data_IF_126165023495
#
_entry.id   IF_126165023495
#
_cell.length_a   1.000
_cell.length_b   1.000
_cell.length_c   1.000
_cell.angle_alpha   90.00
_cell.angle_beta   90.00
_cell.angle_gamma   90.00
#
_symmetry.space_group_name_H-M   'P 1'
#
loop_
_entity.id
_entity.type
_entity.pdbx_description
1 polymer ?
#
# COMPACT_ATOMS: atom_id res chain seq x y z
N UNK A 1 14.52 -15.90 0.92
CA UNK A 1 14.35 -16.41 -0.43
C UNK A 1 13.57 -15.22 -1.40
N UNK A 2 12.32 -14.53 -0.51
CA UNK A 2 11.62 -13.54 -1.35
C UNK A 2 12.80 -12.54 -1.55
N UNK A 3 13.73 -12.25 -0.90
CA UNK A 3 14.65 -11.23 -1.30
C UNK A 3 15.29 -10.99 -2.23
N UNK A 4 15.58 -12.02 -3.33
CA UNK A 4 15.64 -12.41 -4.18
C UNK A 4 14.80 -11.59 -5.38
N UNK A 5 13.84 -11.55 -4.94
CA UNK A 5 12.37 -11.38 -5.90
C UNK A 5 12.27 -9.38 -5.86
N UNK A 6 12.46 -9.57 -4.60
CA UNK A 6 12.74 -7.85 -3.96
C UNK A 6 13.85 -7.03 -4.45
N UNK A 7 14.52 -7.69 -4.27
CA UNK A 7 15.78 -6.72 -4.56
C UNK A 7 15.56 -6.06 -6.19
N UNK A 8 15.67 -6.44 -7.38
CA UNK A 8 15.93 -6.04 -8.38
C UNK A 8 14.62 -5.57 -8.41
N UNK A 9 13.31 -5.45 -7.96
CA UNK A 9 12.15 -4.54 -7.63
C UNK A 9 12.31 -3.03 -6.55
N UNK A 10 13.22 -3.34 -5.77
CA UNK A 10 13.52 -2.00 -5.20
C UNK A 10 14.18 -1.43 -5.74
N UNK A 11 15.60 -1.39 -6.58
CA UNK A 11 16.55 -0.85 -7.53
C UNK A 11 16.07 -0.17 -8.56
N UNK A 12 14.92 -0.87 -9.31
CA UNK A 12 14.31 -0.34 -9.81
C UNK A 12 13.44 0.82 -9.61
N UNK A 13 12.40 0.59 -8.44
CA UNK A 13 11.78 1.49 -8.23
C UNK A 13 12.62 2.90 -7.90
N UNK A 14 13.78 2.68 -7.16
CA UNK A 14 14.74 3.59 -6.24
C UNK A 14 15.16 4.13 -7.58
N UNK A 15 15.65 3.94 -8.53
CA UNK A 15 16.18 4.78 -9.70
C UNK A 15 14.76 5.56 -10.21
N UNK A 16 13.59 5.03 -10.23
CA UNK A 16 12.86 5.92 -10.83
C UNK A 16 12.27 7.10 -9.85
N UNK A 17 12.06 6.70 -8.73
CA UNK A 17 12.30 7.82 -7.12
C UNK A 17 13.04 8.68 -7.23
N UNK A 18 14.21 7.72 -7.64
CA UNK A 18 15.53 8.99 -7.98
C UNK A 18 15.52 10.20 -8.79
N UNK A 19 14.97 9.96 -10.11
CA UNK A 19 14.94 10.62 -11.13
C UNK A 19 13.80 11.92 -10.99
N UNK A 20 12.71 11.37 -10.14
CA UNK A 20 11.56 12.62 -9.91
C UNK A 20 12.02 12.84 -8.61
N UNK A 21 12.86 12.38 -7.82
CA UNK A 21 13.28 12.82 -6.22
C UNK A 21 12.18 13.37 -5.72
N UNK A 22 11.89 11.81 -5.98
CA UNK A 22 10.06 11.03 -4.86
C UNK A 22 10.17 10.69 -3.94
N UNK A 23 11.64 10.09 -3.58
CA UNK A 23 12.09 9.41 -1.88
C UNK A 23 13.14 10.14 -1.71
N UNK A 24 13.35 9.16 -0.58
CA UNK A 24 14.76 10.00 0.21
C UNK A 24 15.63 9.09 0.26
N UNK A 25 15.59 7.88 -0.32
CA UNK A 25 16.38 7.21 -0.32
C UNK A 25 17.24 6.92 -1.51
N UNK A 26 17.91 6.59 -1.71
CA UNK A 26 18.83 5.44 -3.09
C UNK A 26 19.03 4.55 -3.02
N UNK A 27 19.67 3.25 -4.01
CA UNK A 27 20.53 2.57 -4.29
C UNK A 27 21.72 2.40 -4.07
N UNK A 28 22.94 2.29 -3.21
CA UNK A 28 24.15 2.29 -2.76
C UNK A 28 24.58 0.56 -3.55
N UNK A 29 25.07 0.76 -5.42
CA UNK A 29 25.76 -0.21 -5.70
C UNK A 29 26.97 -0.78 -5.10
N UNK A 30 27.70 0.06 -4.44
CA UNK A 30 28.90 -0.24 -3.91
C UNK A 30 28.58 -1.17 -2.60
N UNK A 31 27.89 -0.50 -1.74
CA UNK A 31 27.55 -1.28 -0.85
C UNK A 31 26.53 -2.27 -0.94
N UNK A 32 25.94 -2.33 -1.78
CA UNK A 32 24.76 -3.42 -2.16
C UNK A 32 23.64 -2.94 -0.93
N UNK A 33 23.08 -1.77 -0.54
CA UNK A 33 22.20 -1.65 0.04
C UNK A 33 21.47 -0.19 -0.14
N UNK A 34 20.21 -0.08 0.59
CA UNK A 34 19.34 1.91 0.25
C UNK A 34 20.45 2.37 1.61
N UNK A 35 20.56 4.00 0.97
CA UNK A 35 21.10 4.60 1.79
C UNK A 35 20.27 6.02 1.79
N UNK A 36 20.20 6.99 2.33
CA UNK A 36 19.78 7.69 2.98
C UNK A 36 20.30 8.53 1.62
N UNK A 37 19.65 9.74 1.30
CA UNK A 37 20.60 10.94 -0.29
C UNK A 37 20.73 12.33 0.88
N UNK A 38 21.50 12.73 -0.16
CA UNK A 38 21.86 14.42 0.87
C UNK A 38 20.65 14.87 1.13
N UNK A 39 20.84 16.30 1.55
CA UNK A 39 20.25 17.16 2.44
C UNK A 39 19.46 17.86 1.46
N UNK A 40 19.95 18.42 0.04
CA UNK A 40 19.52 18.93 -0.88
C UNK A 40 18.02 18.13 -1.36
N UNK A 41 17.98 17.22 -1.60
CA UNK A 41 17.30 15.74 -2.24
C UNK A 41 16.56 15.75 -1.33
N UNK A 42 16.19 16.19 0.11
CA UNK A 42 15.11 16.40 1.41
C UNK A 42 14.72 17.19 1.23
N UNK A 43 15.08 19.08 0.66
CA UNK A 43 14.27 19.47 0.37
C UNK A 43 13.21 19.79 -0.41
N UNK A 44 13.81 18.99 -1.75
CA UNK A 44 12.93 18.71 -2.79
C UNK A 44 11.92 17.82 -2.55
N UNK A 45 11.79 16.77 -1.82
CA UNK A 45 10.71 16.18 -1.51
C UNK A 45 9.86 16.51 -0.27
N UNK A 46 10.23 17.56 0.49
CA UNK A 46 9.51 18.35 1.13
C UNK A 46 8.58 19.59 0.79
N UNK A 47 9.24 20.09 -0.71
CA UNK A 47 8.45 20.98 -1.27
C UNK A 47 7.86 20.28 -2.55
N UNK A 48 8.10 19.18 -2.42
CA UNK A 48 6.51 18.28 -3.32
C UNK A 48 5.83 17.59 -2.21
N UNK A 49 6.18 17.56 -0.70
CA UNK A 49 5.05 17.31 -0.12
C UNK A 49 3.98 19.00 0.46
N UNK A 50 4.30 19.55 0.52
CA UNK A 50 4.04 20.85 0.39
C UNK A 50 3.01 21.37 -0.40
N UNK A 51 3.07 20.85 -1.44
CA UNK A 51 2.54 21.16 -3.03
C UNK A 51 0.96 19.80 -2.68
N UNK A 52 1.93 19.06 -2.70
CA UNK A 52 0.48 17.72 -2.56
C UNK A 52 -0.47 18.58 -1.12
N UNK A 53 0.06 18.74 0.12
CA UNK A 53 -1.09 19.14 1.10
C UNK A 53 -1.87 20.44 0.14
N UNK A 54 -1.19 21.77 -0.25
CA UNK A 54 -2.01 22.73 -1.27
C UNK A 54 -3.22 22.06 -2.10
N UNK A 55 -2.03 21.12 -2.97
CA UNK A 55 -3.64 20.25 -3.78
C UNK A 55 -4.50 19.74 -3.32
N UNK A 56 -4.36 18.86 -2.10
CA UNK A 56 -5.57 18.41 -1.14
C UNK A 56 -6.57 19.40 -0.50
N UNK A 57 -6.13 20.04 0.19
CA UNK A 57 -6.78 21.33 0.56
C UNK A 57 -7.65 22.11 -0.32
N UNK A 58 -7.12 22.11 -1.72
CA UNK A 58 -7.96 23.02 -3.23
C UNK A 58 -8.76 22.20 -3.62
N UNK A 59 -8.29 20.61 -3.76
CA UNK A 59 -9.44 19.93 -4.17
C UNK A 59 -10.98 19.59 -3.22
N UNK A 60 -10.44 19.53 -1.92
CA UNK A 60 -11.22 19.38 -0.99
C UNK A 60 -12.28 20.26 -1.03
N UNK A 61 -11.67 21.51 -0.89
CA UNK A 61 -12.91 23.17 -0.75
C UNK A 61 -13.61 23.41 -1.65
N UNK A 62 -12.86 22.80 -3.34
CA UNK A 62 -13.63 22.53 -4.73
C UNK A 62 -14.78 21.62 -4.67
N UNK A 63 -14.59 20.59 -4.00
CA UNK A 63 -15.27 19.13 -4.28
C UNK A 63 -16.41 19.91 -3.09
N UNK A 64 -16.11 20.66 -2.28
CA UNK A 64 -17.48 21.03 -0.67
C UNK A 64 -18.02 22.13 -1.11
N UNK A 65 -17.64 22.95 -2.42
CA UNK A 65 -18.18 23.82 -2.79
C UNK A 65 -19.24 24.11 -4.10
N UNK A 66 -19.05 23.31 -4.68
CA UNK A 66 -19.26 23.08 -6.19
C UNK A 66 -20.48 22.11 -5.83
N UNK A 67 -21.42 22.47 -6.98
CA UNK A 67 -22.57 21.55 -7.30
C UNK A 67 -22.45 20.02 -8.37
N UNK A 68 -22.11 19.13 -7.54
CA UNK A 68 -21.98 17.86 -9.01
C UNK A 68 -23.17 16.92 -9.02
N UNK A 69 -23.35 16.65 -9.95
CA UNK A 69 -24.23 15.33 -10.06
C UNK A 69 -23.54 14.00 -9.24
N UNK A 70 -24.45 13.07 -8.06
CA UNK A 70 -24.03 12.25 -7.91
C UNK A 70 -22.49 11.59 -8.12
N UNK A 71 -22.60 10.77 -9.49
CA UNK A 71 -21.89 10.24 -9.66
C UNK A 71 -20.30 10.91 -10.09
N UNK A 72 -20.54 12.52 -10.17
CA UNK A 72 -19.20 13.18 -10.51
C UNK A 72 -18.88 12.97 -9.33
N UNK A 73 -19.74 14.02 -8.19
CA UNK A 73 -19.42 13.99 -6.91
C UNK A 73 -18.77 12.42 -6.22
N UNK A 74 -18.71 11.25 -6.46
CA UNK A 74 -18.38 10.05 -5.39
C UNK A 74 -16.68 10.09 -6.38
N UNK A 75 -17.22 10.18 -7.99
CA UNK A 75 -15.53 10.40 -8.64
C UNK A 75 -14.34 10.96 -7.49
N UNK A 76 -15.08 12.28 -7.64
CA UNK A 76 -14.14 13.48 -6.93
C UNK A 76 -13.43 12.82 -5.67
N UNK A 77 -14.53 12.54 -4.55
CA UNK A 77 -14.30 11.89 -3.49
C UNK A 77 -13.52 10.46 -3.27
N UNK A 78 -14.11 9.88 -3.80
CA UNK A 78 -13.22 8.57 -4.46
C UNK A 78 -11.57 9.21 -4.82
N UNK A 79 -11.26 10.23 -5.75
CA UNK A 79 -10.22 10.68 -5.91
C UNK A 79 -9.43 11.11 -4.52
N UNK A 80 -9.83 12.29 -4.20
CA UNK A 80 -9.40 13.15 -2.72
C UNK A 80 -9.60 11.97 -2.08
N UNK A 81 -9.92 11.12 -1.66
CA UNK A 81 -9.63 10.06 -0.87
C UNK A 81 -8.22 9.08 -0.86
N UNK A 82 -7.94 8.52 -1.96
CA UNK A 82 -6.39 8.45 -2.57
C UNK A 82 -5.83 9.16 -2.36
N UNK A 83 -5.88 10.45 -2.86
CA UNK A 83 -4.93 11.50 -2.11
C UNK A 83 -4.54 11.85 -1.28
N UNK A 84 -5.51 11.83 -0.22
CA UNK A 84 -5.29 12.00 1.59
C UNK A 84 -4.57 10.14 1.77
N UNK A 85 -4.75 9.44 1.32
CA UNK A 85 -4.03 8.17 1.71
C UNK A 85 -2.55 8.56 1.60
N UNK A 86 -2.59 8.95 0.26
CA UNK A 86 -1.08 8.97 -0.06
C UNK A 86 -0.81 9.96 0.24
N UNK A 87 -0.92 11.12 0.71
CA UNK A 87 -0.82 12.22 1.82
C UNK A 87 -0.51 11.77 3.02
N UNK A 88 -1.22 11.47 3.52
CA UNK A 88 -0.99 10.74 4.92
C UNK A 88 -0.01 9.32 5.34
N UNK A 89 -0.13 8.87 3.91
CA UNK A 89 1.12 7.57 3.71
C UNK A 89 2.63 8.55 4.05
N UNK A 90 2.87 9.63 2.75
CA UNK A 90 4.31 10.37 2.93
C UNK A 90 4.07 11.36 4.25
N UNK A 91 3.01 11.81 5.06
CA UNK A 91 3.44 12.68 6.06
C UNK A 91 4.10 12.30 7.02
N UNK A 92 5.70 12.60 7.08
CA UNK A 92 6.39 12.39 7.97
C UNK A 92 7.20 13.91 8.44
N UNK A 93 7.34 13.88 9.40
CA UNK A 93 7.80 15.34 9.88
C UNK A 93 9.44 14.62 10.02
N UNK A 94 10.14 13.58 10.25
CA UNK A 94 11.18 13.07 10.19
C UNK A 94 10.98 11.85 9.38
N UNK A 95 12.22 11.45 8.48
CA UNK A 95 12.78 10.54 7.54
C UNK A 95 12.19 9.06 8.42
N UNK A 96 11.45 8.48 8.31
CA UNK A 96 11.02 7.58 8.31
C UNK A 96 12.29 6.05 8.21
N UNK A 97 13.48 5.61 8.94
CA UNK A 97 14.68 4.83 8.44
C UNK A 97 14.38 3.59 8.50
N UNK A 98 12.97 3.28 9.58
CA UNK A 98 13.28 1.78 10.32
C UNK A 98 12.27 0.80 8.89
N UNK A 99 11.74 0.91 7.77
CA UNK A 99 11.19 0.43 6.86
C UNK A 99 11.99 -0.09 5.92
N UNK A 100 13.30 1.29 5.59
CA UNK A 100 14.24 0.70 4.48
C UNK A 100 15.37 -0.27 5.53
N UNK A 101 15.49 0.27 6.77
CA UNK A 101 16.47 -0.70 7.92
C UNK A 101 15.80 -1.87 7.67
N UNK A 102 14.47 -2.63 7.95
CA UNK A 102 14.32 -3.65 7.80
C UNK A 102 14.34 -4.37 6.43
N UNK A 103 14.15 -3.38 5.19
CA UNK A 103 14.61 -3.97 3.54
C UNK A 103 16.55 -4.50 3.97
N UNK A 104 17.36 -3.67 4.31
CA UNK A 104 18.78 -3.66 4.70
C UNK A 104 19.02 -4.69 4.99
N UNK A 105 18.55 -5.48 6.58
CA UNK A 105 18.10 -6.14 6.80
C UNK A 105 17.93 -7.58 6.42
N UNK A 106 16.92 -7.84 5.71
CA UNK A 106 16.14 -8.66 4.77
C UNK A 106 17.51 -9.14 3.85
N UNK A 107 17.86 -7.83 2.84
CA UNK A 107 18.94 -7.88 2.01
C UNK A 107 19.86 -8.47 2.41
N UNK A 108 20.96 -8.17 3.30
CA UNK A 108 22.13 -8.63 4.34
C UNK A 108 22.13 -10.09 4.65
N UNK A 109 20.44 -10.52 5.47
CA UNK A 109 20.61 -11.80 5.49
C UNK A 109 20.34 -12.78 4.07
N UNK A 110 20.12 -12.30 3.36
CA UNK A 110 19.97 -13.05 1.84
C UNK A 110 21.37 -12.93 1.40
N UNK A 111 22.19 -12.19 1.65
CA UNK A 111 23.27 -12.24 0.66
C UNK A 111 24.24 -13.13 0.76
N UNK A 112 24.20 -13.46 2.45
CA UNK A 112 25.24 -14.70 2.66
C UNK A 112 24.68 -16.41 2.32
N UNK A 113 23.19 -16.58 2.58
CA UNK A 113 22.78 -17.72 2.42
C UNK A 113 21.98 -18.38 1.08
N UNK A 114 22.13 -16.91 0.20
CA UNK A 114 21.30 -17.53 -1.52
C UNK A 114 22.41 -17.71 -2.05
N UNK A 115 23.56 -18.06 -2.35
CA UNK A 115 24.43 -18.48 -3.22
C UNK A 115 24.53 -20.03 -3.66
N UNK A 116 22.88 -20.51 -3.13
CA UNK A 116 22.85 -21.80 -4.06
C UNK A 116 21.62 -22.13 -5.01
N UNK A 117 21.83 -23.05 -5.36
CA UNK A 117 20.79 -22.71 -6.68
C UNK A 117 19.27 -23.75 -6.27
N UNK A 118 18.50 -23.06 -5.30
CA UNK A 118 17.59 -23.90 -5.42
C UNK A 118 16.12 -23.23 -6.31
N UNK A 119 15.52 -24.02 -6.84
CA UNK A 119 14.31 -23.38 -8.06
C UNK A 119 13.31 -22.91 -7.63
N UNK A 120 12.78 -21.23 -7.76
CA UNK A 120 11.78 -20.87 -7.35
C UNK A 120 10.35 -21.41 -6.87
N UNK A 121 10.41 -21.07 -5.70
CA UNK A 121 8.97 -21.55 -5.08
C UNK A 121 7.54 -20.99 -5.23
N UNK A 122 6.33 -21.44 -5.57
CA UNK A 122 5.22 -20.89 -5.44
C UNK A 122 4.89 -19.64 -5.47
N UNK A 123 5.33 -19.37 -4.34
CA UNK A 123 4.97 -18.19 -3.31
C UNK A 123 6.00 -17.51 -4.30
N UNK A 124 7.34 -17.12 -4.35
CA UNK A 124 8.23 -16.28 -5.17
C UNK A 124 7.88 -15.76 -6.26
N UNK A 125 7.26 -16.75 -7.08
CA UNK A 125 6.50 -16.47 -8.12
C UNK A 125 5.22 -15.63 -8.14
N UNK A 126 4.49 -15.88 -7.37
CA UNK A 126 3.44 -15.02 -6.95
C UNK A 126 3.77 -13.79 -6.42
N UNK A 127 4.77 -13.14 -5.92
CA UNK A 127 5.64 -12.24 -5.13
C UNK A 127 6.06 -11.59 -6.16
N UNK A 128 6.50 -12.46 -7.12
CA UNK A 128 7.49 -11.23 -8.41
C UNK A 128 6.15 -10.70 -9.21
N UNK A 129 4.69 -11.29 -9.45
CA UNK A 129 3.84 -10.76 -10.27
C UNK A 129 3.55 -9.64 -9.47
N UNK A 130 3.55 -9.89 -8.23
CA UNK A 130 2.96 -8.40 -7.40
C UNK A 130 3.69 -7.91 -7.38
N UNK A 131 5.01 -7.54 -7.09
CA UNK A 131 5.96 -6.62 -7.70
C UNK A 131 5.81 -5.97 -8.36
N UNK A 132 5.69 -6.85 -9.89
CA UNK A 132 5.87 -6.24 -10.90
C UNK A 132 4.78 -5.31 -10.87
N UNK A 133 3.19 -6.01 -10.89
CA UNK A 133 2.13 -5.26 -11.10
C UNK A 133 2.41 -3.78 -10.42
N UNK A 134 2.27 -3.88 -9.04
CA UNK A 134 2.58 -2.60 -8.30
C UNK A 134 3.25 -1.39 -9.08
N UNK A 135 4.52 -1.90 -9.93
CA UNK A 135 5.50 -1.59 -10.28
C UNK A 135 5.10 -0.84 -11.59
N UNK A 136 4.02 -1.41 -12.25
CA UNK A 136 2.88 -0.99 -13.44
C UNK A 136 2.27 0.03 -13.20
N UNK A 137 1.71 -0.20 -12.10
CA UNK A 137 0.44 0.80 -11.56
C UNK A 137 1.41 1.80 -10.82
N UNK A 138 2.47 2.00 -10.51
CA UNK A 138 3.12 3.23 -10.43
C UNK A 138 3.43 4.26 -11.43
N UNK A 139 3.37 3.50 -12.78
CA UNK A 139 3.65 4.26 -13.98
C UNK A 139 2.22 4.54 -15.23
N UNK A 140 1.32 3.17 -14.65
CA UNK A 140 0.02 3.25 -15.43
C UNK A 140 -0.73 4.67 -14.66
N UNK A 141 -0.63 4.45 -13.09
CA UNK A 141 -1.89 5.39 -12.80
C UNK A 141 -1.74 6.48 -13.01
N UNK A 142 -0.46 7.52 -13.11
CA UNK A 142 -0.78 9.23 -13.56
C UNK A 142 -1.13 9.08 -14.87
N UNK A 143 -0.28 8.08 -16.09
CA UNK A 143 -0.15 8.32 -17.30
C UNK A 143 -2.18 8.30 -17.60
N UNK A 144 -2.64 7.56 -16.75
CA UNK A 144 -4.38 7.09 -16.81
C UNK A 144 -4.88 8.36 -16.69
N UNK A 145 -4.50 9.29 -15.39
CA UNK A 145 -4.78 10.45 -14.86
C UNK A 145 -4.91 11.37 -15.93
N UNK A 146 -3.31 11.56 -16.62
CA UNK A 146 -3.34 12.30 -17.89
C UNK A 146 -4.27 12.09 -18.96
N UNK A 147 -3.97 10.56 -19.08
CA UNK A 147 -5.44 10.27 -20.16
C UNK A 147 -6.68 10.96 -19.83
N UNK A 148 -7.15 10.69 -19.13
CA UNK A 148 -8.76 11.20 -18.68
C UNK A 148 -9.01 12.46 -18.95
N UNK A 149 -7.73 13.56 -18.28
CA UNK A 149 -7.89 14.88 -18.72
C UNK A 149 -7.60 15.36 -19.89
N UNK A 150 -7.15 14.59 -21.26
CA UNK A 150 -7.21 15.10 -22.54
C UNK A 150 -8.90 14.65 -22.99
N UNK A 151 -9.02 13.38 -22.22
CA UNK A 151 -10.26 13.04 -23.31
C UNK A 151 -11.63 13.32 -22.40
N UNK A 152 -11.37 13.91 -21.39
CA UNK A 152 -12.77 14.60 -21.14
C UNK A 152 -12.01 15.66 -19.61
N UNK A 153 -12.00 17.26 -20.35
CA UNK A 153 -11.18 18.30 -19.71
C UNK A 153 -12.06 18.58 -18.37
N UNK A 154 -13.53 18.35 -18.66
CA UNK A 154 -14.26 19.07 -18.00
C UNK A 154 -15.34 18.35 -16.71
N UNK A 155 -14.51 16.93 -16.89
CA UNK A 155 -15.22 16.12 -15.47
C UNK A 155 -14.36 16.30 -14.44
N UNK A 156 -14.60 16.38 -12.71
CA UNK A 156 -14.59 16.46 -12.21
C UNK A 156 -13.65 14.81 -11.66
N UNK A 157 -12.70 14.55 -11.49
CA UNK A 157 -12.43 15.00 -10.09
C UNK A 157 -11.35 15.53 -9.84
N UNK A 158 -10.58 15.79 -11.09
CA UNK A 158 -9.07 17.00 -10.41
C UNK A 158 -9.56 18.64 -10.78
N UNK A 159 -7.97 18.92 -10.00
CA UNK A 159 -8.01 20.38 -10.24
C UNK A 159 -7.98 21.28 -11.11
N UNK A 160 -7.07 20.72 -12.30
CA UNK A 160 -7.25 21.87 -13.52
C UNK A 160 -8.31 21.83 -14.36
N UNK A 161 -9.09 20.51 -14.12
CA UNK A 161 -10.44 20.82 -15.00
C UNK A 161 -11.18 21.49 -14.38
N UNK A 162 -11.25 21.12 -13.04
CA UNK A 162 -12.32 21.95 -12.46
C UNK A 162 -12.21 23.91 -12.69
N UNK A 163 -10.69 24.15 -12.35
CA UNK A 163 -10.64 25.59 -12.93
C UNK A 163 -10.95 26.30 -14.11
N UNK A 164 -11.01 25.05 -15.50
CA UNK A 164 -10.93 25.52 -16.70
C UNK A 164 -12.53 25.62 -17.16
N UNK A 165 -12.87 24.71 -16.56
CA UNK A 165 -14.25 24.50 -17.08
C UNK A 165 -15.52 25.80 -17.16
N UNK A 166 -15.52 26.77 -16.38
CA UNK A 166 -15.76 27.59 -15.97
C UNK A 166 -15.81 28.66 -17.12
N UNK A 167 -14.98 27.80 -17.91
CA UNK A 167 -14.63 29.19 -19.11
C UNK A 167 -15.59 28.99 -20.57
N UNK A 168 -15.79 29.81 -20.71
CA UNK A 168 -16.64 29.72 -22.36
C UNK A 168 -15.88 28.86 -23.58
N UNK A 169 -14.61 29.16 -23.58
CA UNK A 169 -13.61 28.31 -24.92
C UNK A 169 -12.65 28.19 -24.01
N UNK A 170 -12.39 26.70 -23.91
CA UNK A 170 -11.09 25.88 -23.70
C UNK A 170 -10.22 25.33 -24.60
N UNK A 171 -9.51 26.23 -24.98
CA UNK A 171 -8.18 25.59 -25.97
C UNK A 171 -7.95 24.43 -25.48
N UNK A 172 -7.49 23.58 -26.93
CA UNK A 172 -6.84 22.17 -26.55
C UNK A 172 -5.24 22.03 -26.06
N UNK A 173 -5.21 23.49 -26.49
CA UNK A 173 -3.18 23.68 -25.53
C UNK A 173 -3.15 23.86 -24.42
N UNK A 174 -4.71 24.85 -23.49
CA UNK A 174 -5.01 24.95 -22.50
C UNK A 174 -4.47 23.51 -21.90
N UNK A 175 -5.79 22.27 -22.35
CA UNK A 175 -6.52 21.29 -21.75
C UNK A 175 -4.89 20.37 -21.64
N UNK A 176 -4.18 20.43 -22.73
CA UNK A 176 -2.54 19.65 -22.61
C UNK A 176 -2.18 19.95 -21.62
N UNK A 177 -1.99 21.40 -21.76
CA UNK A 177 -0.63 21.68 -20.58
C UNK A 177 -1.14 21.45 -19.24
N UNK A 178 -2.58 21.52 -18.71
CA UNK A 178 -2.92 21.29 -17.37
C UNK A 178 -2.80 19.57 -17.25
N UNK A 179 -3.31 19.10 -18.51
CA UNK A 179 -3.29 17.38 -18.63
C UNK A 179 -1.50 17.38 -18.23
N UNK A 180 -0.51 17.65 -18.84
CA UNK A 180 1.02 17.88 -18.45
C UNK A 180 1.12 17.72 -17.33
N UNK A 181 0.63 19.13 -16.56
CA UNK A 181 0.87 19.49 -15.10
C UNK A 181 0.58 18.15 -14.15
N UNK A 182 -0.45 18.36 -14.38
CA UNK A 182 -1.65 16.69 -13.34
C UNK A 182 -0.72 15.53 -13.63
N UNK A 183 -0.60 15.05 -14.34
CA UNK A 183 0.17 14.47 -14.62
C UNK A 183 1.28 13.69 -14.28
N UNK A 184 2.29 14.97 -14.01
CA UNK A 184 3.64 15.52 -13.26
C UNK A 184 3.00 15.16 -11.83
N UNK A 185 2.28 16.22 -11.30
CA UNK A 185 1.43 15.95 -9.71
C UNK A 185 1.52 14.97 -9.58
N UNK A 186 0.53 13.55 -9.54
CA UNK A 186 0.14 12.67 -9.97
C UNK A 186 1.83 11.97 -9.83
N UNK A 187 2.30 11.75 -10.76
CA UNK A 187 3.36 11.04 -10.53
C UNK A 187 4.32 11.27 -9.52
N UNK A 188 4.73 12.47 -8.61
CA UNK A 188 5.54 12.68 -7.72
C UNK A 188 4.46 11.83 -6.60
N UNK A 189 3.16 12.02 -6.59
CA UNK A 189 2.36 11.95 -5.23
C UNK A 189 2.12 9.99 -5.29
N UNK A 190 1.81 9.86 -6.32
CA UNK A 190 1.86 7.58 -6.72
C UNK A 190 3.68 7.60 -6.14
N UNK A 191 4.33 7.58 -6.99
CA UNK A 191 5.91 7.71 -6.37
C UNK A 191 6.57 7.54 -5.33
N UNK A 192 5.79 8.92 -5.08
CA UNK A 192 6.71 8.92 -3.22
C UNK A 192 5.49 7.75 -2.01
N UNK A 193 3.97 7.38 -2.65
CA UNK A 193 3.38 6.98 -1.36
C UNK A 193 3.87 5.42 -1.73
N UNK A 194 3.73 4.99 -2.93
CA UNK A 194 4.80 3.62 -3.63
C UNK A 194 5.79 2.99 -2.42
N UNK A 195 6.51 4.41 -2.28
CA UNK A 195 7.76 3.44 -0.92
C UNK A 195 6.84 3.49 0.16
N UNK A 196 5.47 3.75 0.73
CA UNK A 196 5.07 2.99 2.02
C UNK A 196 4.53 2.16 1.51
N UNK A 197 3.29 2.37 0.78
CA UNK A 197 2.46 1.13 0.32
C UNK A 197 3.20 0.03 -0.19
N UNK A 198 3.82 0.19 -1.08
CA UNK A 198 4.36 -1.65 -1.58
C UNK A 198 5.14 -1.70 -0.81
N UNK A 199 6.98 -0.28 -0.44
CA UNK A 199 7.89 -1.18 0.27
C UNK A 199 7.95 -1.31 1.60
N UNK A 200 7.15 -0.59 2.23
CA UNK A 200 6.74 -0.75 3.86
C UNK A 200 5.80 -1.70 3.82
N UNK A 201 4.73 -1.25 3.61
CA UNK A 201 3.51 -2.32 4.14
C UNK A 201 3.41 -3.74 3.02
N UNK A 202 3.78 -3.71 2.21
CA UNK A 202 3.58 -4.95 1.51
C UNK A 202 5.00 -5.83 1.68
N UNK A 203 5.77 -5.62 1.14
CA UNK A 203 7.04 -6.06 1.43
C UNK A 203 7.05 -6.28 3.29
N UNK A 204 6.97 -5.50 3.95
CA UNK A 204 7.19 -5.72 5.56
C UNK A 204 6.45 -7.18 5.87
N UNK A 205 5.18 -7.05 5.41
CA UNK A 205 4.21 -8.36 5.65
C UNK A 205 4.83 -9.35 5.18
N UNK A 206 4.92 -9.44 4.07
CA UNK A 206 5.74 -10.46 2.90
C UNK A 206 6.93 -11.09 3.80
N UNK A 207 8.23 -10.23 4.52
CA UNK A 207 8.75 -10.33 4.89
C UNK A 207 8.64 -11.47 6.35
N UNK A 208 7.47 -11.01 6.77
CA UNK A 208 7.29 -11.27 7.99
C UNK A 208 6.65 -12.89 7.48
N UNK A 209 6.13 -12.93 6.81
CA UNK A 209 4.95 -14.34 6.19
C UNK A 209 6.26 -15.13 6.10
N UNK A 210 7.26 -15.46 5.01
CA UNK A 210 8.10 -15.90 4.90
C UNK A 210 8.87 -16.20 6.27
N UNK A 211 9.20 -15.55 7.10
CA UNK A 211 10.24 -16.26 8.29
C UNK A 211 9.02 -16.73 8.85
N UNK A 212 8.30 -16.95 9.01
CA UNK A 212 7.00 -17.33 9.90
C UNK A 212 6.74 -18.68 9.17
N UNK A 213 6.80 -18.76 7.89
CA UNK A 213 6.71 -20.02 7.24
C UNK A 213 7.81 -21.01 7.32
N UNK A 214 9.44 -20.36 7.06
CA UNK A 214 10.40 -20.80 7.43
C UNK A 214 10.76 -21.32 8.86
N UNK A 215 10.47 -20.24 9.75
CA UNK A 215 10.47 -21.08 10.91
C UNK A 215 9.62 -22.42 11.60
N UNK A 216 8.70 -22.36 11.24
CA UNK A 216 7.45 -23.21 11.08
C UNK A 216 7.95 -24.66 10.17
N UNK A 217 8.68 -24.62 9.08
CA UNK A 217 9.03 -25.75 8.66
C UNK A 217 10.20 -26.08 8.73
N UNK A 218 10.98 -25.61 9.56
CA UNK A 218 12.14 -25.87 9.82
C UNK A 218 12.44 -27.75 10.91
N UNK A 219 11.55 -27.73 11.35
CA UNK A 219 11.85 -28.79 12.24
C UNK A 219 12.50 -28.30 13.55
N UNK A 220 12.83 -28.44 14.67
CA UNK A 220 13.36 -28.19 15.95
C UNK A 220 13.64 -29.57 16.83
N UNK A 221 15.21 -30.17 17.02
CA UNK A 221 15.93 -31.15 17.65
C UNK A 221 15.79 -30.79 19.37
N UNK A 222 15.90 -28.97 19.29
CA UNK A 222 15.44 -28.93 20.74
C UNK A 222 15.13 -27.54 21.21
N UNK A 223 14.66 -27.30 22.75
CA UNK A 223 13.92 -26.77 23.23
C UNK A 223 14.54 -25.64 23.46
N UNK A 224 15.93 -25.56 22.71
CA UNK A 224 16.51 -24.29 23.24
C UNK A 224 16.52 -23.05 22.10
N UNK A 225 17.03 -23.98 20.72
CA UNK A 225 17.12 -23.58 19.71
C UNK A 225 15.60 -22.94 18.75
N UNK A 226 15.04 -23.63 19.28
CA UNK A 226 13.31 -23.04 18.75
C UNK A 226 12.98 -21.85 19.69
N UNK A 227 13.15 -21.76 21.05
CA UNK A 227 12.84 -20.41 22.18
C UNK A 227 13.80 -19.21 21.26
N UNK A 228 15.01 -19.30 20.64
CA UNK A 228 15.82 -18.58 20.26
C UNK A 228 15.11 -17.79 19.00
N UNK A 229 14.89 -19.07 18.17
CA UNK A 229 14.64 -18.04 16.79
C UNK A 229 13.16 -18.38 16.71
N UNK A 230 11.93 -18.63 17.67
CA UNK A 230 10.63 -17.97 18.11
C UNK A 230 11.33 -15.97 18.10
N UNK A 231 11.66 -16.16 19.37
CA UNK A 231 12.69 -14.88 20.13
C UNK A 231 12.61 -13.58 18.49
N UNK A 232 13.83 -14.16 17.88
CA UNK A 232 14.10 -13.56 16.40
C UNK A 232 13.21 -13.20 15.63
N UNK A 233 12.10 -14.50 15.07
CA UNK A 233 10.71 -13.78 14.65
C UNK A 233 9.94 -12.80 15.32
N UNK A 234 9.92 -12.85 17.08
CA UNK A 234 9.02 -12.10 17.69
C UNK A 234 9.90 -10.67 17.43
N UNK A 235 11.20 -10.55 17.40
CA UNK A 235 11.89 -9.09 17.31
C UNK A 235 11.32 -9.10 15.59
N UNK A 236 11.65 -9.63 14.73
CA UNK A 236 11.08 -9.09 13.37
C UNK A 236 9.94 -8.17 13.48
N UNK A 237 8.83 -8.95 14.25
CA UNK A 237 7.19 -8.77 14.13
C UNK A 237 7.10 -7.51 14.82
N UNK A 238 8.38 -6.62 15.68
CA UNK A 238 7.96 -5.65 16.27
C UNK A 238 9.08 -4.53 15.67
N UNK A 239 9.95 -5.31 14.65
CA UNK A 239 10.34 -3.90 13.65
C UNK A 239 9.35 -4.20 12.54
N UNK A 240 8.29 -4.89 12.57
CA UNK A 240 7.63 -4.30 11.03
C UNK A 240 6.45 -3.60 11.58
N UNK A 241 6.11 -3.99 13.05
CA UNK A 241 4.28 -3.09 13.33
C UNK A 241 5.46 -1.65 13.82
N UNK A 242 6.73 -1.25 14.34
CA UNK A 242 7.05 -0.05 14.10
C UNK A 242 7.12 0.52 13.19
N UNK A 243 7.41 0.14 12.06
CA UNK A 243 7.13 0.36 10.99
C UNK A 243 5.72 1.00 10.31
N UNK A 244 4.72 -0.09 10.79
CA UNK A 244 3.10 -0.23 10.17
C UNK A 244 2.24 0.45 11.17
N UNK A 245 2.15 0.38 12.57
CA UNK A 245 1.29 -0.01 13.08
C UNK A 245 0.35 1.70 13.60
N UNK A 246 1.14 2.37 12.98
CA UNK A 246 0.97 3.72 13.69
C UNK A 246 0.01 4.88 12.72
N UNK A 247 1.03 4.45 11.30
CA UNK A 247 0.46 5.56 10.20
C UNK A 247 0.19 4.56 9.20
N UNK A 248 0.99 3.83 8.79
CA UNK A 248 0.71 3.35 6.93
C UNK A 248 -0.42 2.56 7.55
N UNK A 249 -0.62 1.10 8.30
CA UNK A 249 -1.70 -0.10 7.64
C UNK A 249 -2.87 0.76 8.50
N UNK A 250 -2.90 1.56 9.62
CA UNK A 250 -4.24 2.23 9.89
C UNK A 250 -4.97 3.58 8.55
N UNK A 251 -4.14 3.77 8.09
CA UNK A 251 -4.34 4.81 6.83
C UNK A 251 -5.07 4.02 5.46
N UNK A 252 -4.36 2.79 5.49
CA UNK A 252 -5.05 2.30 4.25
C UNK A 252 -6.22 0.97 4.66
N UNK A 253 -6.45 0.48 5.82
CA UNK A 253 -7.45 -0.01 6.46
C UNK A 253 -8.55 1.07 6.57
N UNK A 254 -8.57 2.68 6.93
CA UNK A 254 -9.97 3.43 7.39
C UNK A 254 -10.02 3.73 5.73
N UNK A 255 -9.19 3.80 4.59
CA UNK A 255 -9.65 4.58 3.84
C UNK A 255 -9.57 3.79 2.21
N UNK A 256 -8.91 2.96 2.34
CA UNK A 256 -9.38 2.11 1.45
C UNK A 256 -10.99 1.43 1.08
N UNK A 257 -11.33 1.29 2.31
CA UNK A 257 -12.22 1.22 1.87
C UNK A 257 -13.54 1.80 1.41
N UNK A 258 -13.67 3.14 1.78
CA UNK A 258 -14.09 4.63 1.04
C UNK A 258 -13.80 4.03 -0.15
N UNK A 259 -12.88 4.41 -0.84
CA UNK A 259 -12.36 4.11 -2.25
C UNK A 259 -12.84 3.00 -3.17
N UNK A 260 -12.95 1.53 -2.11
CA UNK A 260 -13.26 0.32 -2.79
C UNK A 260 -14.73 0.62 -3.08
N UNK A 261 -15.46 0.53 -1.85
CA UNK A 261 -17.24 1.39 -1.75
C UNK A 261 -17.51 2.22 -3.12
N UNK A 262 -16.95 3.37 -3.39
CA UNK A 262 -17.08 4.35 -3.88
C UNK A 262 -16.92 4.06 -5.46
N UNK A 263 -15.81 3.47 -5.70
CA UNK A 263 -15.17 2.63 -6.94
C UNK A 263 -16.04 1.97 -7.36
N UNK A 264 -16.71 0.98 -7.22
CA UNK A 264 -17.77 -0.01 -7.49
C UNK A 264 -19.32 0.45 -7.45
N UNK A 265 -19.60 0.98 -6.51
CA UNK A 265 -20.84 2.40 -6.42
C UNK A 265 -20.76 3.09 -8.29
N UNK A 266 -19.83 3.71 -8.64
CA UNK A 266 -19.65 4.59 -9.06
C UNK A 266 -19.51 3.74 -10.55
N UNK A 267 -18.81 2.73 -10.54
CA UNK A 267 -18.88 1.52 -11.85
C UNK A 267 -20.27 0.87 -12.13
N UNK A 268 -20.75 0.38 -11.10
CA UNK A 268 -21.98 0.35 -11.37
C UNK A 268 -23.02 0.76 -11.99
N UNK A 269 -23.04 1.93 -11.31
CA UNK A 269 -24.38 3.43 -12.26
C UNK A 269 -23.22 3.81 -13.78
N UNK A 270 -22.24 3.55 -13.55
CA UNK A 270 -21.62 4.03 -15.30
C UNK A 270 -22.15 2.96 -16.44
N UNK A 271 -22.21 1.76 -15.74
CA UNK A 271 -22.27 0.61 -16.59
C UNK A 271 -24.02 0.36 -16.64
N UNK A 272 -24.80 0.59 -16.04
CA UNK A 272 -26.35 0.74 -16.34
C UNK A 272 -26.63 2.32 -17.18
N UNK A 273 -25.83 3.30 -17.41
CA UNK A 273 -25.81 4.35 -18.07
C UNK A 273 -25.14 4.00 -19.64
N UNK A 274 -24.61 3.06 -20.18
CA UNK A 274 -24.38 2.26 -21.02
C UNK A 274 -22.66 3.25 -21.48
N UNK A 275 -22.16 3.96 -20.16
CA UNK A 275 -20.85 4.48 -20.35
C UNK A 275 -19.95 3.40 -20.21
N UNK A 276 -19.64 2.27 -20.96
CA UNK A 276 -18.65 1.01 -21.15
C UNK A 276 -17.27 1.79 -20.51
N UNK A 277 -16.46 2.47 -21.25
CA UNK A 277 -15.09 2.93 -20.91
C UNK A 277 -14.82 3.25 -19.91
N UNK A 278 -15.97 4.40 -19.24
CA UNK A 278 -15.55 5.03 -17.84
C UNK A 278 -16.23 3.84 -16.60
N UNK A 279 -16.55 3.03 -17.08
CA UNK A 279 -17.20 1.51 -15.80
C UNK A 279 -16.25 1.01 -16.06
N UNK A 280 -15.33 0.52 -16.79
CA UNK A 280 -13.92 -0.33 -17.28
C UNK A 280 -13.37 0.11 -16.03
N UNK A 281 -12.39 1.64 -16.38
CA UNK A 281 -11.85 2.15 -15.56
C UNK A 281 -12.25 2.10 -13.91
N UNK A 282 -13.54 2.47 -13.19
CA UNK A 282 -13.66 2.35 -12.28
C UNK A 282 -13.85 1.20 -11.49
N UNK A 283 -13.70 0.05 -12.47
CA UNK A 283 -13.77 -1.33 -12.07
C UNK A 283 -12.39 -1.99 -11.64
N UNK A 284 -11.36 -1.64 -12.76
CA UNK A 284 -9.83 -1.77 -12.45
C UNK A 284 -9.79 -1.19 -10.90
N UNK A 285 -10.00 -0.04 -11.11
CA UNK A 285 -9.73 0.62 -9.56
C UNK A 285 -10.36 0.14 -8.24
N UNK A 286 -11.61 -0.32 -8.19
CA UNK A 286 -12.52 -1.40 -7.78
C UNK A 286 -10.88 -2.76 -7.23
N UNK A 287 -10.88 -3.53 -8.37
CA UNK A 287 -9.93 -4.22 -8.25
C UNK A 287 -8.94 -4.17 -7.59
N UNK A 288 -7.99 -3.37 -8.02
CA UNK A 288 -7.03 -2.99 -7.07
C UNK A 288 -6.90 -2.49 -5.91
N UNK A 289 -7.97 -1.87 -4.96
CA UNK A 289 -8.31 -1.79 -3.65
C UNK A 289 -8.53 -2.93 -2.94
N UNK A 290 -9.65 -4.25 -4.21
CA UNK A 290 -9.93 -5.39 -3.43
C UNK A 290 -8.56 -6.20 -3.28
N UNK A 291 -7.95 -6.47 -4.35
CA UNK A 291 -6.71 -7.12 -4.52
C UNK A 291 -5.70 -6.66 -3.40
N UNK A 292 -4.99 -5.17 -3.21
CA UNK A 292 -4.17 -5.03 -2.18
C UNK A 292 -4.69 -5.17 -0.62
N UNK A 293 -6.19 -4.84 -0.60
CA UNK A 293 -6.95 -5.09 0.87
C UNK A 293 -6.60 -6.77 1.20
N UNK A 294 -7.14 -7.85 0.36
CA UNK A 294 -7.44 -9.14 0.57
C UNK A 294 -5.55 -9.57 0.66
N UNK A 295 -4.78 -8.73 -0.26
CA UNK A 295 -3.36 -9.49 0.32
C UNK A 295 -2.54 -8.74 1.07
N UNK A 296 -2.90 -8.09 1.77
CA UNK A 296 -2.59 -7.57 2.96
C UNK A 296 -2.76 -7.92 4.33
N UNK A 297 -4.09 -8.57 4.23
CA UNK A 297 -4.87 -8.52 5.53
C UNK A 297 -4.68 -10.23 5.19
N UNK A 298 -4.94 -10.51 4.12
CA UNK A 298 -4.38 -12.36 3.97
C UNK A 298 -3.83 -12.99 4.54
N UNK A 299 -2.20 -11.91 4.27
CA UNK A 299 -1.08 -12.75 4.17
C UNK A 299 -1.08 -12.18 5.85
N UNK A 300 -1.18 -11.12 6.72
CA UNK A 300 -1.16 -10.68 8.49
C UNK A 300 -2.23 -11.42 8.91
N UNK A 301 -3.49 -12.03 8.47
CA UNK A 301 -4.14 -13.10 9.14
C UNK A 301 -3.33 -14.33 9.62
N UNK A 302 -2.88 -15.02 8.24
CA UNK A 302 -2.09 -16.05 8.36
C UNK A 302 -1.07 -16.13 8.94
N UNK A 303 -0.37 -14.69 9.16
CA UNK A 303 1.32 -14.78 10.06
C UNK A 303 0.27 -15.40 11.99
N UNK A 304 -0.82 -14.75 12.11
CA UNK A 304 -1.51 -14.85 13.27
C UNK A 304 -1.97 -16.52 13.47
N UNK A 305 -2.99 -16.69 12.80
CA UNK A 305 -3.14 -18.09 12.67
C UNK A 305 -2.37 -19.36 13.07
N UNK A 306 -1.08 -18.95 12.23
CA UNK A 306 -0.18 -20.40 12.23
C UNK A 306 0.79 -20.19 13.35
N UNK A 307 0.86 -19.06 13.48
CA UNK A 307 1.95 -18.91 14.68
C UNK A 307 1.01 -19.40 16.36
N UNK A 308 -0.42 -19.04 16.22
CA UNK A 308 -1.33 -19.49 17.53
C UNK A 308 -1.38 -21.17 17.20
N UNK A 309 -1.95 -21.43 16.22
CA UNK A 309 -1.93 -22.66 16.17
C UNK A 309 -0.75 -23.15 16.46
N UNK A 310 0.88 -23.32 16.39
CA UNK A 310 1.99 -23.70 16.62
C UNK A 310 1.94 -23.38 18.48
N UNK A 311 1.80 -22.56 18.79
CA UNK A 311 2.11 -22.18 19.93
C UNK A 311 1.36 -22.43 20.74
N UNK A 312 -0.33 -23.58 20.70
CA UNK A 312 -1.15 -24.40 21.01
C UNK A 312 -0.72 -25.12 21.22
N UNK A 313 0.06 -26.15 19.94
CA UNK A 313 0.62 -27.48 20.39
C UNK A 313 1.56 -27.70 21.59
N UNK A 314 2.18 -26.33 22.33
CA UNK A 314 3.19 -26.74 23.28
C UNK A 314 2.41 -27.18 24.50
N UNK A 315 2.71 -28.10 25.22
CA UNK A 315 2.22 -29.05 26.70
C UNK A 315 2.78 -28.56 27.48
N UNK A 316 2.03 -27.91 28.91
CA UNK A 316 2.19 -27.90 29.47
C UNK A 316 3.75 -28.47 29.90
N UNK A 317 4.89 -27.44 30.02
CA UNK A 317 6.23 -28.39 30.15
C UNK A 317 5.80 -28.83 32.30
N UNK A 318 7.17 -29.63 32.58
CA UNK A 318 6.93 -30.20 33.38
C UNK A 318 7.44 -29.29 35.03
N UNK A 319 8.16 -28.42 34.26
CA UNK A 319 9.18 -26.93 34.99
C UNK A 319 8.27 -25.73 35.20
N UNK A 320 8.10 -25.01 36.36
CA UNK A 320 7.85 -24.06 36.82
C UNK A 320 7.78 -23.07 35.43
N UNK A 321 9.47 -23.38 35.64
CA UNK A 321 9.64 -22.53 34.59
C UNK A 321 9.77 -22.16 33.16
N UNK A 322 9.69 -23.89 32.52
CA UNK A 322 8.91 -24.00 31.22
C UNK A 322 7.69 -23.24 31.71
N UNK A 323 7.00 -23.50 32.37
CA UNK A 323 5.42 -23.46 31.90
C UNK A 323 5.40 -21.65 31.50
N UNK A 324 6.30 -20.87 32.51
CA UNK A 324 5.94 -19.56 32.47
C UNK A 324 6.68 -18.65 31.38
N UNK A 325 7.80 -19.58 30.67
CA UNK A 325 8.23 -19.40 29.10
C UNK A 325 7.25 -19.34 28.01
N UNK A 326 6.60 -20.88 28.23
CA UNK A 326 5.57 -21.00 26.92
C UNK A 326 4.65 -19.99 27.05
N UNK A 327 3.97 -19.32 28.58
CA UNK A 327 3.08 -18.96 28.42
C UNK A 327 3.81 -17.39 28.20
N UNK A 328 4.82 -17.06 27.77
CA UNK A 328 5.39 -15.69 27.45
C UNK A 328 5.10 -15.85 26.01
N UNK A 329 5.11 -16.49 25.62
CA UNK A 329 4.72 -16.69 23.82
C UNK A 329 3.41 -16.17 23.69
N UNK A 330 3.67 -14.93 22.88
CA UNK A 330 1.98 -14.54 22.45
C UNK A 330 1.94 -14.85 20.71
N UNK A 331 1.35 -15.12 20.45
CA UNK A 331 0.98 -15.20 18.51
C UNK A 331 1.54 -14.07 17.87
N UNK A 332 2.42 -14.27 16.74
CA UNK A 332 3.05 -13.37 15.82
C UNK A 332 1.79 -12.69 15.22
N UNK A 333 1.76 -11.35 15.19
CA UNK A 333 0.64 -10.05 14.52
C UNK A 333 1.35 -9.17 14.20
N UNK A 334 0.65 -9.10 13.60
CA UNK A 334 0.22 -7.39 12.01
C UNK A 334 -0.52 -6.60 12.95
N UNK A 335 -0.08 -5.44 13.58
CA UNK A 335 -0.66 -4.59 14.54
C UNK A 335 -1.29 -3.01 13.83
N UNK A 336 -2.29 -2.58 13.96
CA UNK A 336 -3.01 -1.65 13.72
C UNK A 336 -3.44 -0.48 14.33
N UNK A 337 -2.91 0.66 14.86
CA UNK A 337 -3.35 1.39 16.64
C UNK A 337 -3.34 0.42 17.78
N UNK A 338 -4.21 -0.15 18.03
CA UNK A 338 -4.12 -0.39 19.94
C UNK A 338 -4.54 -2.17 19.71
N UNK A 339 -5.19 -2.50 17.79
CA UNK A 339 -5.88 -3.80 17.98
C UNK A 339 -4.87 -4.71 16.74
N UNK A 340 -4.85 -5.44 16.63
CA UNK A 340 -4.27 -6.39 15.00
C UNK A 340 -5.01 -7.39 13.89
N UNK A 341 -4.35 -7.48 13.04
CA UNK A 341 -5.38 -8.44 11.76
C UNK A 341 -5.40 -9.44 12.28
N UNK A 342 -6.71 -10.00 12.59
CA UNK A 342 -6.74 -11.53 13.25
C UNK A 342 -7.61 -12.09 11.55
N UNK A 343 -8.12 -13.52 12.01
CA UNK A 343 -7.98 -14.71 11.20
C UNK A 343 -10.06 -14.51 10.22
N UNK A 344 -10.97 -13.10 10.81
CA UNK A 344 -11.86 -12.74 10.51
C UNK A 344 -11.75 -11.40 9.52
N UNK A 345 -10.73 -10.64 10.01
CA UNK A 345 -10.26 -9.31 9.39
C UNK A 345 -10.23 -9.03 8.27
N UNK A 346 -9.95 -9.90 7.28
CA UNK A 346 -10.44 -9.87 5.89
C UNK A 346 -11.23 -10.01 5.26
N UNK A 347 -12.31 -10.80 6.10
CA UNK A 347 -13.64 -10.96 5.57
C UNK A 347 -14.73 -10.19 6.08
N UNK A 348 -14.53 -9.88 7.23
CA UNK A 348 -15.31 -8.49 7.95
C UNK A 348 -15.18 -7.81 7.14
N UNK A 349 -13.73 -7.19 7.14
CA UNK A 349 -13.47 -5.78 5.89
C UNK A 349 -13.90 -5.79 4.68
N UNK A 350 -14.07 -7.25 3.62
CA UNK A 350 -14.93 -7.61 2.74
C UNK A 350 -16.17 -6.93 2.46
N UNK A 351 -16.93 -7.90 3.65
CA UNK A 351 -18.26 -7.44 3.96
C UNK A 351 -19.05 -6.05 3.91
N UNK A 352 -18.09 -5.42 4.85
CA UNK A 352 -18.35 -3.93 4.91
C UNK A 352 -18.42 -3.69 4.05
N UNK A 353 -17.33 -3.28 2.87
CA UNK A 353 -17.41 -3.11 1.61
C UNK A 353 -18.46 -3.52 0.65
N UNK A 354 -18.69 -4.15 0.65
CA UNK A 354 -19.91 -5.08 -0.53
C UNK A 354 -21.02 -4.48 0.42
N UNK A 355 -21.56 -4.95 1.40
CA UNK A 355 -22.96 -3.86 1.94
C UNK A 355 -23.10 -2.92 2.60
N UNK A 356 -22.23 -2.11 2.25
CA UNK A 356 -22.34 -0.33 2.27
C UNK A 356 -22.29 0.06 0.83
N UNK A 357 -21.92 -0.98 -0.72
CA UNK A 357 -21.90 -0.48 -1.52
C UNK A 357 -23.66 -0.81 -1.94
N UNK A 358 -24.00 -2.06 -1.73
CA UNK A 358 -25.28 -2.28 -2.07
C UNK A 358 -26.69 -1.43 -1.37
N UNK A 359 -26.26 -0.98 0.28
CA UNK A 359 -26.78 -0.17 0.61
C UNK A 359 -26.82 1.16 -0.13
N UNK A 360 -26.10 1.73 -0.60
CA UNK A 360 -25.70 2.97 -1.52
C UNK A 360 -26.31 2.65 -2.83
N UNK A 361 -26.32 1.36 -3.45
CA UNK A 361 -26.99 1.26 -4.88
C UNK A 361 -28.68 1.10 -4.31
N UNK A 362 -28.94 0.26 -3.43
CA UNK A 362 -30.71 0.53 -3.13
C UNK A 362 -31.14 1.97 -3.01
N UNK A 363 -30.50 2.58 -2.56
CA UNK A 363 -30.98 4.50 -2.12
C UNK A 363 -30.73 4.99 -2.95
N UNK A 364 -29.93 4.54 -4.48
CA UNK A 364 -29.92 5.54 -5.92
C UNK A 364 -30.87 5.08 -6.40
N UNK A 365 -31.21 3.71 -6.06
CA UNK A 365 -32.88 3.60 -7.59
C UNK A 365 -34.05 3.35 -6.30
N UNK A 366 -34.04 3.15 -5.33
CA UNK A 366 -35.43 3.39 -4.50
C UNK A 366 -35.98 5.04 -4.28
N UNK A 367 -34.79 6.30 -4.46
CA UNK A 367 -35.05 7.15 -4.62
C UNK A 367 -35.27 7.73 -6.00
#
# INVERSE_FOLDING_TARGET
MIVRVLIPFLKRYLNLAKRFSASYFEWDESRGKIVLRDVKHHANVKAWLLLHIVYVVLQTLLICFAEFHLVEKCSAVMILALYITCLILRLETRVDLVPMELNNWSISQSYEDFARDTSPTRLEIVIKYLCNFFELSCIVDPLFITILIVFIPCRTPLLGPMLICNQKIVSITTTLVVAVIEGIVASFIFMGTYQYSAFSLVTGILILYAECVSFLDRGFDSVEHWLRNYRELQILEKTVNSSLRERILPAMILILPIVQILSCLVFVILLKDDKVISSVIFFIVYLECLGLTMLILSFAANIFVKTGKWVSQFPPGQSKTHRRIVKSFQPVKVQFGNNFVDALTPLVFQQFCATQTASLLVLKYKL
#
